data_IF_230165050865
#
_entry.id   IF_230165050865
#
_cell.length_a   1.000
_cell.length_b   1.000
_cell.length_c   1.000
_cell.angle_alpha   90.00
_cell.angle_beta   90.00
_cell.angle_gamma   90.00
#
_symmetry.space_group_name_H-M   'P 1'
#
loop_
_entity.id
_entity.type
_entity.pdbx_description
1 polymer ?
#
# COMPACT_ATOMS: atom_id res chain seq x y z
N UNK A 1 59.17 27.74 47.48
CA UNK A 1 58.17 26.68 48.12
C UNK A 1 57.70 25.94 46.36
N UNK A 2 58.22 25.00 45.65
CA UNK A 2 57.92 24.02 45.09
C UNK A 2 56.77 24.97 43.77
N UNK A 3 57.28 25.37 42.17
CA UNK A 3 58.17 23.79 41.79
C UNK A 3 56.83 23.29 40.57
N UNK A 4 57.02 23.27 39.30
CA UNK A 4 56.66 22.99 37.80
C UNK A 4 55.68 23.02 37.34
N UNK A 5 55.23 23.21 36.22
CA UNK A 5 55.79 22.60 34.53
C UNK A 5 54.61 21.32 34.30
N UNK A 6 53.95 21.81 33.23
CA UNK A 6 54.62 22.25 31.94
C UNK A 6 53.32 21.48 30.60
N UNK A 7 53.34 22.31 29.18
CA UNK A 7 52.54 21.45 28.51
C UNK A 7 51.45 20.68 28.06
N UNK A 8 50.75 20.81 27.29
CA UNK A 8 50.36 20.63 25.69
C UNK A 8 50.93 19.19 25.72
N UNK A 9 49.78 18.55 25.53
CA UNK A 9 49.72 17.32 24.70
C UNK A 9 48.54 17.18 24.00
N UNK A 10 48.46 17.20 22.63
CA UNK A 10 46.95 16.67 21.63
C UNK A 10 47.25 15.06 21.59
N UNK A 11 46.08 14.94 20.99
CA UNK A 11 45.23 13.49 20.48
C UNK A 11 43.78 13.81 20.60
N UNK A 12 42.84 14.12 19.61
CA UNK A 12 42.51 13.34 18.57
C UNK A 12 41.35 12.66 19.23
N UNK A 13 40.01 12.18 18.43
CA UNK A 13 38.96 11.64 18.79
C UNK A 13 37.76 12.84 18.77
N UNK A 14 36.43 12.43 18.08
CA UNK A 14 36.28 12.11 16.77
C UNK A 14 34.51 12.74 16.63
N UNK A 15 34.99 13.04 15.29
CA UNK A 15 33.91 13.30 14.43
C UNK A 15 32.68 12.45 15.01
N UNK A 16 31.23 12.94 14.44
CA UNK A 16 30.45 12.12 14.44
C UNK A 16 29.06 13.39 13.89
N UNK A 17 28.59 13.23 13.00
CA UNK A 17 27.94 13.74 12.61
C UNK A 17 26.75 13.97 12.63
N UNK A 18 25.72 14.74 12.63
CA UNK A 18 23.97 15.10 12.43
C UNK A 18 23.75 13.45 11.66
N UNK A 19 22.98 12.76 13.18
CA UNK A 19 22.70 11.76 12.62
C UNK A 19 20.91 12.73 11.91
N UNK A 20 20.70 12.53 10.66
CA UNK A 20 19.62 12.85 9.98
C UNK A 20 18.16 11.62 10.62
N UNK A 21 17.77 11.92 11.12
CA UNK A 21 16.59 11.50 11.66
C UNK A 21 15.39 11.29 10.41
N UNK A 22 15.55 10.78 9.53
CA UNK A 22 14.83 10.53 8.28
C UNK A 22 13.34 10.45 8.75
N UNK A 23 12.49 11.31 8.50
CA UNK A 23 11.24 11.90 9.51
C UNK A 23 10.31 10.80 8.79
N UNK A 24 10.41 9.64 9.13
CA UNK A 24 9.70 8.29 8.96
C UNK A 24 7.51 9.52 9.49
N UNK A 25 6.98 9.68 8.74
CA UNK A 25 5.67 9.94 8.77
C UNK A 25 4.77 8.62 8.70
N UNK A 26 4.97 8.08 10.47
CA UNK A 26 4.57 7.27 10.65
C UNK A 26 2.82 8.09 11.17
N UNK A 27 1.96 7.10 9.94
CA UNK A 27 0.34 7.82 9.99
C UNK A 27 0.30 6.80 11.40
N UNK A 28 -0.47 7.83 11.63
CA UNK A 28 -0.73 7.46 13.47
C UNK A 28 -1.93 6.98 13.29
N UNK A 29 -2.93 6.28 12.51
CA UNK A 29 -3.73 5.56 12.48
C UNK A 29 -3.72 4.13 12.05
N UNK A 30 -4.23 3.14 12.81
CA UNK A 30 -4.17 1.57 12.19
C UNK A 30 -5.26 1.81 10.63
N UNK A 31 -6.31 2.64 10.79
CA UNK A 31 -7.16 2.48 9.82
C UNK A 31 -6.50 2.93 8.58
N UNK A 32 -6.58 2.37 7.17
CA UNK A 32 -6.06 1.92 5.83
C UNK A 32 -6.58 3.39 5.00
N UNK A 33 -8.37 3.48 5.16
CA UNK A 33 -9.16 4.73 5.12
C UNK A 33 -8.88 5.90 5.49
N UNK A 34 -8.87 6.38 6.70
CA UNK A 34 -7.83 7.55 7.12
C UNK A 34 -6.73 7.78 6.64
N UNK A 35 -5.85 6.96 6.41
CA UNK A 35 -4.47 6.98 5.78
C UNK A 35 -4.76 7.11 4.45
N UNK A 36 -5.53 6.68 3.37
CA UNK A 36 -6.21 7.04 2.16
C UNK A 36 -6.48 8.79 2.19
N UNK A 37 -7.32 8.81 2.47
CA UNK A 37 -8.17 10.28 2.93
C UNK A 37 -7.15 11.56 3.29
N UNK A 38 -5.86 11.36 3.79
CA UNK A 38 -4.97 12.05 3.81
C UNK A 38 -3.37 12.38 2.77
N UNK A 39 -3.82 10.97 2.20
CA UNK A 39 -2.54 10.98 0.94
C UNK A 39 -3.72 11.46 -0.76
N UNK A 40 -4.69 11.36 -0.46
CA UNK A 40 -5.43 11.36 -2.00
C UNK A 40 -5.42 12.87 -2.30
N UNK A 41 -5.47 13.96 -1.48
CA UNK A 41 -5.71 15.49 -1.69
C UNK A 41 -4.21 15.85 -2.35
N UNK A 42 -3.28 15.19 -1.20
CA UNK A 42 -1.39 15.44 -1.76
C UNK A 42 -1.77 14.91 -2.79
N UNK A 43 -1.94 13.84 -3.85
CA UNK A 43 -1.69 13.49 -4.90
C UNK A 43 -2.68 13.67 -5.81
N UNK A 44 -3.34 13.80 -5.52
CA UNK A 44 -4.36 15.46 -6.43
C UNK A 44 -3.60 16.25 -6.91
N UNK A 45 -3.43 17.13 -5.79
CA UNK A 45 -2.46 18.67 -6.02
C UNK A 45 -1.37 18.15 -6.57
N UNK A 46 -0.60 17.08 -6.53
CA UNK A 46 0.54 16.82 -7.39
C UNK A 46 0.78 16.47 -8.80
N UNK A 47 -0.13 15.64 -9.38
CA UNK A 47 -0.79 15.72 -10.39
C UNK A 47 -1.26 16.82 -11.23
N UNK A 48 -1.84 17.85 -10.62
CA UNK A 48 -2.14 19.02 -10.83
C UNK A 48 -1.28 19.63 -11.21
N UNK A 49 -0.01 20.14 -10.16
CA UNK A 49 1.19 20.68 -10.60
C UNK A 49 1.71 20.62 -12.06
N UNK A 50 2.11 18.99 -11.59
CA UNK A 50 2.70 18.14 -13.04
C UNK A 50 2.44 18.37 -13.85
N UNK A 51 0.87 18.13 -14.32
CA UNK A 51 -0.24 18.39 -15.79
C UNK A 51 0.03 19.89 -15.95
N UNK A 52 0.35 20.63 -15.31
CA UNK A 52 0.21 22.17 -15.69
C UNK A 52 1.86 22.35 -15.90
N UNK A 53 2.88 21.82 -15.22
CA UNK A 53 4.05 21.85 -15.84
C UNK A 53 4.81 21.25 -17.30
N UNK A 54 4.42 19.82 -17.11
CA UNK A 54 4.56 18.73 -17.85
C UNK A 54 3.30 18.14 -19.20
N UNK A 55 2.07 18.51 -19.01
CA UNK A 55 1.18 18.29 -19.86
C UNK A 55 1.30 18.13 -21.26
N UNK A 56 2.25 18.77 -21.37
CA UNK A 56 2.49 18.60 -23.58
C UNK A 56 3.83 17.88 -23.61
N UNK A 57 4.42 17.17 -22.64
CA UNK A 57 5.95 16.95 -22.97
C UNK A 57 5.55 15.73 -23.45
N UNK A 58 6.27 14.81 -24.80
CA UNK A 58 6.13 13.60 -25.44
C UNK A 58 7.27 12.86 -24.35
N UNK A 59 6.67 12.06 -23.69
CA UNK A 59 7.25 10.92 -22.55
C UNK A 59 7.50 9.77 -23.47
N UNK A 60 9.26 9.62 -23.75
CA UNK A 60 9.74 9.26 -24.65
C UNK A 60 9.44 7.34 -25.28
N UNK A 61 10.43 6.98 -26.03
CA UNK A 61 10.27 5.41 -26.38
C UNK A 61 10.67 4.71 -24.94
N UNK A 62 9.96 3.37 -25.17
CA UNK A 62 9.66 2.04 -24.14
C UNK A 62 10.82 1.43 -24.79
N UNK A 63 11.46 0.58 -23.69
CA UNK A 63 12.80 0.13 -23.88
C UNK A 63 12.03 -1.70 -23.21
N UNK A 64 12.69 -3.00 -23.38
CA UNK A 64 11.82 -4.22 -23.05
C UNK A 64 12.79 -4.68 -21.52
N UNK A 65 13.56 -4.24 -21.03
CA UNK A 65 14.12 -3.81 -19.72
C UNK A 65 13.38 -3.29 -18.48
N UNK A 66 12.07 -3.31 -18.23
CA UNK A 66 11.55 -2.61 -17.32
C UNK A 66 10.93 -3.45 -16.31
N UNK A 67 11.81 -3.76 -15.57
CA UNK A 67 11.51 -4.96 -14.37
C UNK A 67 10.16 -4.21 -13.62
N UNK A 68 9.26 -5.11 -12.68
CA UNK A 68 8.23 -4.25 -12.25
C UNK A 68 8.75 -3.92 -10.90
N UNK A 69 8.44 -2.78 -10.98
CA UNK A 69 8.89 -1.96 -9.42
C UNK A 69 7.41 -1.43 -8.50
N UNK A 70 7.35 -2.01 -7.10
CA UNK A 70 5.82 -1.83 -6.73
C UNK A 70 6.16 -0.35 -6.00
N UNK A 71 5.74 0.39 -6.28
CA UNK A 71 5.60 1.97 -5.92
C UNK A 71 7.27 2.43 -5.77
N UNK A 72 8.13 1.99 -6.64
CA UNK A 72 9.44 2.34 -6.64
C UNK A 72 10.33 1.02 -5.90
N UNK A 73 10.13 0.16 -5.08
CA UNK A 73 10.44 -0.76 -4.75
C UNK A 73 10.72 -2.05 -5.29
N UNK A 74 11.37 -2.95 -5.23
CA UNK A 74 12.11 -4.01 -6.21
C UNK A 74 11.23 -4.95 -5.27
N UNK A 75 11.15 -6.50 -5.86
CA UNK A 75 10.90 -7.55 -5.40
C UNK A 75 11.88 -7.91 -4.37
N UNK A 76 13.22 -7.68 -4.11
CA UNK A 76 14.21 -8.08 -2.85
C UNK A 76 14.09 -7.08 -1.74
N UNK A 77 14.08 -5.72 -2.31
CA UNK A 77 13.67 -5.18 -1.28
C UNK A 77 11.95 -5.29 -0.63
N UNK A 78 11.37 -5.48 -0.81
CA UNK A 78 9.84 -6.06 -0.84
C UNK A 78 10.48 -7.10 0.24
N UNK A 79 10.98 -7.92 -0.09
CA UNK A 79 10.96 -9.32 0.62
C UNK A 79 11.79 -9.04 2.03
N UNK A 80 12.96 -8.16 1.83
CA UNK A 80 13.16 -7.60 3.13
C UNK A 80 12.31 -6.54 4.09
N UNK A 81 11.40 -5.71 3.43
CA UNK A 81 10.93 -4.25 4.24
C UNK A 81 9.72 -5.00 4.51
N UNK A 82 8.82 -6.25 4.10
CA UNK A 82 7.27 -6.38 4.56
C UNK A 82 7.40 -7.13 5.54
N UNK A 83 6.52 -6.92 6.68
CA UNK A 83 6.41 -7.51 7.71
C UNK A 83 5.71 -9.52 7.09
N UNK A 84 6.14 -10.21 7.81
CA UNK A 84 6.58 -11.68 7.82
C UNK A 84 5.42 -12.16 8.50
N UNK A 85 4.84 -13.58 8.38
CA UNK A 85 4.28 -14.27 9.53
C UNK A 85 5.08 -15.09 10.60
N UNK A 86 4.51 -15.06 11.80
CA UNK A 86 5.10 -15.27 13.07
C UNK A 86 5.77 -17.26 12.04
N UNK A 87 6.80 -17.08 12.11
CA UNK A 87 7.69 -18.25 11.66
C UNK A 87 7.46 -19.00 10.21
N UNK A 88 7.29 -17.59 9.51
CA UNK A 88 7.36 -17.75 7.88
C UNK A 88 8.48 -16.66 7.62
N UNK A 89 8.89 -17.40 6.14
CA UNK A 89 10.06 -16.61 5.35
C UNK A 89 9.81 -15.73 4.33
N UNK A 90 8.37 -15.81 3.87
CA UNK A 90 7.47 -14.99 2.63
C UNK A 90 7.00 -13.73 3.77
N UNK A 91 6.61 -12.56 2.82
CA UNK A 91 6.37 -11.38 3.55
C UNK A 91 4.44 -11.55 2.78
N UNK A 92 3.92 -11.24 3.74
CA UNK A 92 2.30 -11.12 3.41
C UNK A 92 2.30 -10.37 2.77
N UNK A 93 0.78 -10.90 1.87
CA UNK A 93 -0.04 -10.23 0.72
C UNK A 93 -0.55 -9.30 1.33
N UNK A 94 -1.10 -9.10 2.71
CA UNK A 94 -1.17 -8.13 2.97
C UNK A 94 -0.71 -6.61 3.47
N UNK A 95 0.42 -6.88 3.78
CA UNK A 95 1.48 -5.72 3.27
C UNK A 95 1.76 -5.21 2.32
N UNK A 96 1.48 -6.11 1.24
CA UNK A 96 1.87 -5.70 -0.14
C UNK A 96 0.86 -4.58 -0.41
N UNK A 97 -0.71 -5.14 -0.22
CA UNK A 97 -1.26 -4.89 -0.99
C UNK A 97 -1.13 -3.35 -0.20
N UNK A 98 -1.28 -2.76 1.17
CA UNK A 98 -1.08 -1.61 1.48
C UNK A 98 0.16 -0.92 1.24
N UNK A 99 1.30 -1.42 0.90
CA UNK A 99 2.22 -1.03 -0.01
C UNK A 99 1.91 -0.43 -1.23
N UNK A 100 0.86 -0.82 -1.59
CA UNK A 100 0.35 -0.68 -3.32
C UNK A 100 -0.59 0.53 -2.98
N UNK A 101 -1.70 0.50 -2.30
CA UNK A 101 -2.79 1.28 -2.02
C UNK A 101 -1.90 2.74 -1.55
N UNK A 102 -0.96 2.35 0.44
CA UNK A 102 -0.44 3.68 0.36
C UNK A 102 0.64 4.66 -0.11
N UNK A 103 1.83 3.34 -0.55
CA UNK A 103 3.41 3.73 -1.06
C UNK A 103 4.08 3.66 -0.05
N UNK A 104 3.82 3.56 1.41
CA UNK A 104 4.17 3.26 2.67
C UNK A 104 4.34 1.67 3.18
N UNK A 105 5.35 1.78 3.62
CA UNK A 105 5.75 -0.09 4.34
C UNK A 105 4.74 -0.12 5.50
N UNK A 106 3.98 -1.08 5.29
CA UNK A 106 2.78 -1.00 7.02
C UNK A 106 3.98 -1.69 8.41
N UNK A 107 3.53 -1.59 9.26
CA UNK A 107 4.04 -2.28 10.69
C UNK A 107 2.95 -3.42 10.29
N UNK A 108 3.91 -4.61 11.21
CA UNK A 108 2.68 -5.63 11.81
C UNK A 108 1.35 -5.37 12.62
N UNK A 109 1.06 -4.52 13.15
CA UNK A 109 -0.44 -4.04 13.76
C UNK A 109 -1.26 -3.82 12.39
N UNK A 110 -0.65 -2.91 11.59
CA UNK A 110 -1.57 -2.37 10.25
C UNK A 110 -1.57 -4.00 9.64
N UNK A 111 -0.65 -4.82 9.36
CA UNK A 111 -1.17 -6.10 8.40
C UNK A 111 -2.28 -6.90 9.14
N UNK A 112 -2.40 -6.95 11.12
CA UNK A 112 -3.06 -7.85 11.59
C UNK A 112 -4.07 -7.01 11.82
N UNK A 113 -4.08 -5.56 11.65
CA UNK A 113 -5.87 -5.20 11.48
C UNK A 113 -6.73 -5.78 9.94
N UNK A 114 -5.37 -5.26 8.75
CA UNK A 114 -5.73 -5.87 7.67
C UNK A 114 -6.32 -6.86 7.08
N UNK A 115 -5.58 -7.94 8.00
CA UNK A 115 -6.22 -9.44 8.44
C UNK A 115 -7.16 -9.85 8.31
N UNK A 116 -7.87 -9.15 9.85
CA UNK A 116 -8.78 -9.06 10.93
C UNK A 116 -9.97 -8.51 9.41
N UNK A 117 -9.55 -7.28 9.05
CA UNK A 117 -10.89 -6.87 8.14
C UNK A 117 -11.40 -7.84 6.65
N UNK A 118 -10.62 -8.11 6.55
CA UNK A 118 -10.20 -9.43 5.52
C UNK A 118 -11.20 -10.31 5.72
N UNK A 119 -10.81 -11.22 7.10
CA UNK A 119 -11.94 -11.94 7.70
C UNK A 119 -13.32 -11.99 7.98
N UNK A 120 -13.69 -10.17 8.22
CA UNK A 120 -14.98 -10.15 8.50
C UNK A 120 -15.45 -9.75 7.45
N UNK A 121 -14.53 -10.02 6.20
CA UNK A 121 -15.55 -9.15 4.95
C UNK A 121 -15.36 -10.28 3.72
N UNK A 122 -14.83 -11.83 4.57
CA UNK A 122 -15.01 -12.97 3.82
C UNK A 122 -16.04 -13.80 3.33
N UNK A 123 -17.83 -13.03 4.22
CA UNK A 123 -19.01 -13.32 4.28
C UNK A 123 -19.22 -13.36 2.51
N UNK A 124 -19.55 -14.53 2.05
CA UNK A 124 -20.32 -14.70 0.57
C UNK A 124 -21.92 -14.57 0.77
N UNK A 125 -22.34 -14.21 0.03
CA UNK A 125 -24.37 -14.06 -0.02
C UNK A 125 -24.69 -15.84 -0.01
N UNK A 126 -25.36 -16.25 -0.01
CA UNK A 126 -26.39 -17.62 -0.03
C UNK A 126 -26.32 -17.39 -1.61
N UNK A 127 -26.87 -16.90 -2.48
CA UNK A 127 -27.14 -16.99 -4.30
C UNK A 127 -26.07 -17.03 -4.77
N UNK A 128 -24.19 -16.77 -4.19
CA UNK A 128 -23.33 -16.79 -4.77
C UNK A 128 -22.92 -18.18 -4.73
N UNK A 129 -23.10 -18.69 -3.17
CA UNK A 129 -22.66 -20.40 -2.86
C UNK A 129 -23.23 -20.98 -3.32
N UNK A 130 -24.55 -21.07 -3.84
CA UNK A 130 -25.92 -22.15 -4.61
C UNK A 130 -25.45 -21.59 -6.03
N UNK A 131 -24.93 -21.08 -6.74
CA UNK A 131 -24.47 -20.72 -7.71
C UNK A 131 -23.03 -21.51 -8.29
N UNK A 132 -22.06 -21.71 -6.93
CA UNK A 132 -20.91 -22.14 -7.03
C UNK A 132 -21.14 -24.02 -7.13
N UNK A 133 -22.12 -24.32 -6.48
CA UNK A 133 -22.45 -25.63 -5.91
C UNK A 133 -23.33 -26.17 -7.07
N UNK A 134 -23.87 -25.67 -7.82
CA UNK A 134 -25.15 -26.08 -9.27
C UNK A 134 -23.83 -26.18 -10.44
N UNK A 135 -22.59 -25.27 -10.53
CA UNK A 135 -21.87 -25.21 -11.93
C UNK A 135 -21.42 -26.75 -12.35
N UNK A 136 -21.78 -27.26 -13.30
CA UNK A 136 -21.39 -28.59 -14.11
C UNK A 136 -19.73 -28.32 -13.94
N UNK A 137 -19.01 -29.86 -13.38
CA UNK A 137 -17.69 -30.38 -13.13
C UNK A 137 -17.17 -30.10 -14.59
N UNK A 138 -17.64 -30.21 -15.49
CA UNK A 138 -16.50 -29.72 -17.18
C UNK A 138 -16.84 -28.29 -17.09
N UNK A 139 -17.05 -27.36 -16.29
CA UNK A 139 -16.53 -25.69 -16.57
C UNK A 139 -15.46 -25.64 -16.38
N UNK A 140 -14.93 -24.73 -16.93
CA UNK A 140 -13.79 -24.27 -16.52
C UNK A 140 -13.33 -23.45 -15.63
N UNK A 141 -12.36 -23.44 -14.33
CA UNK A 141 -12.30 -22.80 -13.25
C UNK A 141 -12.14 -21.42 -13.21
N UNK A 142 -11.60 -20.47 -14.37
CA UNK A 142 -11.98 -19.28 -14.67
C UNK A 142 -12.93 -18.75 -14.61
N UNK A 143 -13.86 -19.46 -15.63
CA UNK A 143 -14.84 -19.37 -16.45
C UNK A 143 -15.92 -19.22 -14.88
N UNK A 144 -16.32 -20.47 -14.24
CA UNK A 144 -16.55 -20.30 -12.34
C UNK A 144 -16.20 -19.26 -11.97
N UNK A 145 -14.82 -18.87 -11.63
CA UNK A 145 -14.72 -17.61 -11.45
C UNK A 145 -15.32 -16.41 -11.69
N UNK A 146 -14.72 -15.82 -12.60
CA UNK A 146 -15.40 -14.87 -13.40
C UNK A 146 -16.98 -15.06 -13.17
N UNK A 147 -18.17 -15.80 -13.76
CA UNK A 147 -19.16 -15.66 -13.19
C UNK A 147 -19.75 -15.37 -11.80
N UNK A 148 -18.65 -16.07 -10.94
CA UNK A 148 -19.33 -15.67 -8.93
C UNK A 148 -18.60 -14.01 -8.89
N UNK A 149 -17.44 -13.73 -9.30
CA UNK A 149 -17.10 -12.57 -9.27
C UNK A 149 -17.77 -11.79 -10.10
N UNK A 150 -18.78 -12.05 -10.62
CA UNK A 150 -19.70 -11.31 -12.19
C UNK A 150 -21.24 -11.14 -11.07
N UNK A 151 -21.35 -12.03 -10.14
CA UNK A 151 -22.63 -12.52 -9.28
C UNK A 151 -22.31 -11.77 -8.10
N UNK A 152 -21.03 -11.30 -7.79
CA UNK A 152 -20.77 -10.74 -6.21
C UNK A 152 -21.05 -9.19 -6.23
N UNK A 153 -21.01 -9.09 -7.58
CA UNK A 153 -21.61 -7.31 -8.32
C UNK A 153 -23.02 -7.20 -7.32
N UNK A 154 -23.77 -7.78 -7.33
CA UNK A 154 -25.23 -7.38 -6.61
C UNK A 154 -24.98 -6.66 -5.12
N UNK A 155 -24.23 -7.25 -4.04
CA UNK A 155 -23.70 -6.49 -3.28
C UNK A 155 -22.92 -5.15 -3.02
N UNK A 156 -22.63 -4.82 -4.42
CA UNK A 156 -22.11 -3.53 -4.54
C UNK A 156 -22.38 -2.35 -4.41
N UNK A 157 -21.52 -1.71 -3.16
CA UNK A 157 -22.12 -0.14 -2.57
C UNK A 157 -21.77 0.76 -3.15
N UNK A 158 -20.51 0.65 -4.31
CA UNK A 158 -20.50 1.49 -5.49
C UNK A 158 -21.53 1.76 -6.34
N UNK A 159 -21.93 0.64 -6.77
CA UNK A 159 -22.91 0.61 -8.00
C UNK A 159 -24.51 1.53 -7.75
N UNK A 160 -24.92 1.09 -6.02
CA UNK A 160 -25.92 1.94 -5.61
C UNK A 160 -25.47 3.20 -5.29
N UNK A 161 -24.56 3.34 -4.70
CA UNK A 161 -24.05 4.99 -4.25
C UNK A 161 -24.10 6.02 -5.66
N UNK A 162 -23.42 5.16 -6.74
CA UNK A 162 -23.28 5.85 -8.18
C UNK A 162 -24.86 6.12 -8.33
N UNK A 163 -25.59 5.04 -8.84
CA UNK A 163 -27.32 5.41 -8.87
C UNK A 163 -28.13 6.36 -8.00
N UNK A 164 -27.59 6.49 -6.55
CA UNK A 164 -28.17 7.25 -5.83
C UNK A 164 -27.44 8.88 -6.05
N UNK A 165 -26.60 8.99 -6.49
CA UNK A 165 -25.79 10.35 -7.32
C UNK A 165 -25.00 11.10 -6.57
N UNK A 166 -24.03 10.12 -6.18
CA UNK A 166 -22.75 10.68 -4.70
C UNK A 166 -22.31 11.46 -5.96
N UNK A 167 -21.17 12.19 -4.89
CA UNK A 167 -20.77 13.28 -5.74
C UNK A 167 -19.19 12.87 -6.11
N UNK A 168 -18.37 12.94 -7.49
CA UNK A 168 -17.47 12.80 -7.95
C UNK A 168 -16.15 12.37 -7.07
N UNK A 169 -16.13 13.40 -6.08
CA UNK A 169 -15.15 13.62 -5.14
C UNK A 169 -14.90 12.44 -4.02
N UNK A 170 -15.98 11.84 -3.82
CA UNK A 170 -16.80 10.65 -2.85
C UNK A 170 -16.54 9.83 -3.70
N UNK A 171 -15.78 9.47 -4.67
CA UNK A 171 -16.43 8.04 -5.47
C UNK A 171 -15.21 6.78 -4.91
N UNK A 172 -14.24 7.39 -4.21
CA UNK A 172 -13.01 6.71 -3.62
C UNK A 172 -13.16 5.84 -2.45
N UNK A 173 -14.51 6.67 -1.71
CA UNK A 173 -14.88 6.10 -0.37
C UNK A 173 -15.77 4.89 -0.23
N UNK A 174 -16.22 4.90 -1.73
CA UNK A 174 -17.80 3.79 -1.56
C UNK A 174 -17.40 2.69 -2.78
N UNK A 175 -15.92 2.84 -3.49
CA UNK A 175 -15.36 2.12 -4.39
C UNK A 175 -14.07 0.73 -3.40
N UNK A 176 -15.39 0.02 -2.18
CA UNK A 176 -14.35 -0.85 -1.41
C UNK A 176 -15.49 -2.06 -0.97
#
# INVERSE_FOLDING_TARGET
HCIFHQNSFSFLFQNAACVVVAARNVSASTNLKDVLADLIPKEQSRIKNFKQQHGKTTIGQITVDMGIRFRGYSIPECQQLLPKAPGGEEPLPEGLFWLLVTGQVPTEEQVNWLSKEWAKRAALPSHVVTMLDNFPTNLHPMSQFSAAVTALNSESSFARAYSEGVNKAKYWEVSH
#
